data_IF_353913757647
#
_entry.id   IF_353913757647
#
_cell.length_a   1.000
_cell.length_b   1.000
_cell.length_c   1.000
_cell.angle_alpha   90.00
_cell.angle_beta   90.00
_cell.angle_gamma   90.00
#
_symmetry.space_group_name_H-M   'P 1'
#
loop_
_entity.id
_entity.type
_entity.pdbx_description
1 polymer ?
#
# COMPACT_ATOMS: atom_id res chain seq x y z
N UNK A 1 -10.78 15.68 -19.95
CA UNK A 1 -9.62 16.02 -19.51
C UNK A 1 -8.97 14.48 -18.72
N UNK A 2 -7.86 14.87 -19.14
CA UNK A 2 -7.27 13.47 -18.77
C UNK A 2 -6.67 13.49 -17.54
N UNK A 3 -6.18 12.62 -16.59
CA UNK A 3 -5.63 12.83 -15.49
C UNK A 3 -4.17 13.02 -15.54
N UNK A 4 -3.55 14.41 -14.83
CA UNK A 4 -1.79 14.51 -15.71
C UNK A 4 -1.21 13.57 -14.29
N UNK A 5 -1.95 13.27 -13.23
CA UNK A 5 -1.19 12.45 -12.20
C UNK A 5 -1.51 11.04 -12.85
N UNK A 6 -1.61 10.50 -13.87
CA UNK A 6 -1.66 8.97 -14.55
C UNK A 6 -0.38 8.98 -14.89
N UNK A 7 0.03 9.87 -15.76
CA UNK A 7 1.08 10.22 -16.49
C UNK A 7 2.69 9.58 -16.10
N UNK A 8 2.60 9.66 -14.78
CA UNK A 8 4.07 9.03 -14.30
C UNK A 8 3.44 7.14 -12.99
N UNK A 9 2.38 7.16 -13.23
CA UNK A 9 2.11 5.83 -13.16
C UNK A 9 2.38 4.42 -13.73
N UNK A 10 3.19 3.83 -12.87
CA UNK A 10 3.73 2.41 -13.11
C UNK A 10 2.94 1.68 -12.20
N UNK A 11 2.08 0.75 -13.00
CA UNK A 11 0.93 0.40 -12.15
C UNK A 11 2.01 -0.86 -12.34
N UNK A 12 3.03 -1.41 -13.10
CA UNK A 12 3.42 -2.70 -12.95
C UNK A 12 4.63 -2.39 -12.14
N UNK A 13 4.97 -2.12 -11.51
CA UNK A 13 6.26 -1.07 -10.15
C UNK A 13 5.55 -1.46 -9.19
N UNK A 14 4.55 -0.46 -8.87
CA UNK A 14 3.22 -0.56 -8.01
C UNK A 14 2.97 -1.85 -7.53
N UNK A 15 2.59 -2.77 -8.26
CA UNK A 15 1.65 -4.26 -7.82
C UNK A 15 3.21 -4.68 -7.78
N UNK A 16 4.72 -5.40 -8.24
CA UNK A 16 5.37 -5.49 -7.84
C UNK A 16 6.51 -4.88 -6.37
N UNK A 17 6.09 -3.80 -5.98
CA UNK A 17 6.64 -3.61 -4.60
C UNK A 17 5.20 -4.24 -3.46
N UNK A 18 4.11 -3.86 -3.71
CA UNK A 18 3.29 -4.03 -2.87
C UNK A 18 3.02 -5.68 -2.54
N UNK A 19 3.62 -6.46 -3.57
CA UNK A 19 3.46 -7.95 -3.29
C UNK A 19 4.84 -7.84 -3.03
N UNK A 20 5.73 -7.49 -2.62
CA UNK A 20 7.11 -7.85 -2.25
C UNK A 20 7.13 -7.27 -0.74
N UNK A 21 6.54 -6.01 -0.52
CA UNK A 21 6.48 -5.79 0.94
C UNK A 21 5.14 -6.48 1.45
N UNK A 22 4.12 -6.87 0.47
CA UNK A 22 3.34 -8.12 1.97
C UNK A 22 3.77 -9.23 2.05
N UNK A 23 4.77 -10.19 0.70
CA UNK A 23 5.50 -11.37 1.39
C UNK A 23 6.46 -10.80 2.33
N UNK A 24 7.16 -10.49 2.25
CA UNK A 24 8.30 -9.52 3.24
C UNK A 24 8.08 -8.92 4.59
N UNK A 25 6.76 -8.07 4.90
CA UNK A 25 6.32 -8.37 6.31
C UNK A 25 5.82 -9.36 6.70
N UNK A 26 4.66 -10.28 5.75
CA UNK A 26 3.99 -11.69 6.42
C UNK A 26 5.53 -12.59 7.07
N UNK A 27 6.35 -12.19 6.41
CA UNK A 27 7.96 -13.43 6.48
C UNK A 27 8.63 -12.73 7.80
N UNK A 28 8.51 -11.97 7.82
CA UNK A 28 9.09 -11.17 9.35
C UNK A 28 7.79 -11.29 10.77
N UNK A 29 6.94 -11.31 10.53
CA UNK A 29 5.79 -11.46 11.05
C UNK A 29 5.77 -13.27 11.47
N UNK A 30 6.22 -14.06 10.83
CA UNK A 30 6.54 -14.88 11.41
C UNK A 30 7.46 -15.56 11.54
N UNK A 31 9.07 -14.85 11.21
CA UNK A 31 10.31 -15.13 11.95
C UNK A 31 10.27 -14.48 12.98
N UNK A 32 10.30 -13.31 13.29
CA UNK A 32 10.43 -12.74 14.19
C UNK A 32 9.49 -12.90 16.04
N UNK A 33 9.91 -13.61 16.13
CA UNK A 33 9.49 -13.95 17.51
C UNK A 33 8.76 -13.21 18.45
N UNK A 34 9.73 -11.95 17.94
CA UNK A 34 9.36 -10.71 18.96
C UNK A 34 7.89 -9.95 18.63
N UNK A 35 8.02 -10.12 17.60
CA UNK A 35 7.16 -9.18 16.73
C UNK A 35 5.60 -10.56 17.21
N UNK A 36 5.59 -11.47 16.49
CA UNK A 36 4.54 -12.13 16.91
C UNK A 36 4.05 -11.87 19.00
N UNK A 37 4.96 -11.55 19.38
CA UNK A 37 4.61 -11.55 20.98
C UNK A 37 4.36 -10.14 21.55
N UNK A 38 4.58 -9.61 20.33
CA UNK A 38 3.98 -7.84 20.07
C UNK A 38 2.57 -7.41 19.63
N UNK A 39 2.41 -8.42 18.59
CA UNK A 39 1.23 -8.44 17.77
C UNK A 39 0.15 -9.35 18.87
N UNK A 40 0.37 -10.01 19.82
CA UNK A 40 -0.54 -11.05 20.95
C UNK A 40 -0.53 -9.90 22.25
N UNK A 41 0.12 -9.28 22.19
CA UNK A 41 0.01 -8.32 23.84
C UNK A 41 -0.35 -6.59 23.24
N UNK A 42 -0.29 -6.23 22.20
CA UNK A 42 -1.14 -5.23 21.74
C UNK A 42 -1.82 -4.81 20.64
N UNK A 43 -2.26 -6.08 20.03
CA UNK A 43 -3.29 -6.21 18.99
C UNK A 43 -3.45 -5.54 17.60
N UNK A 44 -1.89 -4.22 18.02
CA UNK A 44 -2.16 -3.22 16.77
C UNK A 44 -0.53 -3.14 17.02
N UNK A 45 0.07 -3.49 15.72
CA UNK A 45 1.75 -3.31 15.53
C UNK A 45 1.42 -2.23 14.45
N UNK A 46 2.21 -1.29 15.00
CA UNK A 46 2.44 -0.16 14.00
C UNK A 46 3.33 -0.60 12.33
N UNK A 47 2.68 -0.64 11.77
CA UNK A 47 3.97 -0.50 10.18
C UNK A 47 5.08 0.09 10.26
N UNK A 48 5.35 1.06 10.82
CA UNK A 48 6.20 2.02 10.94
C UNK A 48 7.29 1.52 12.10
N UNK A 49 7.09 0.10 13.11
CA UNK A 49 8.01 -0.54 13.38
C UNK A 49 8.60 -1.65 13.20
N UNK A 50 7.72 -2.40 11.80
CA UNK A 50 8.12 -3.35 10.78
C UNK A 50 8.87 -2.83 9.37
N UNK A 51 8.91 -1.58 9.27
CA UNK A 51 9.56 -0.67 8.58
C UNK A 51 11.19 -0.62 9.02
N UNK A 52 11.11 0.04 10.30
CA UNK A 52 12.32 0.28 10.99
C UNK A 52 13.36 -0.79 11.09
N UNK A 53 13.14 -2.11 11.28
CA UNK A 53 13.74 -3.42 10.66
C UNK A 53 13.84 -3.61 9.43
N UNK A 54 13.51 -2.30 8.20
CA UNK A 54 13.93 -2.77 7.16
C UNK A 54 15.51 -2.87 6.49
N UNK A 55 15.96 -3.46 5.81
CA UNK A 55 17.70 -3.62 5.43
C UNK A 55 17.52 -2.13 4.65
N UNK A 56 19.00 -1.74 4.06
CA UNK A 56 18.80 -0.33 3.53
C UNK A 56 18.06 -0.04 2.06
N UNK A 57 18.45 -1.37 1.51
CA UNK A 57 18.02 -1.81 0.16
C UNK A 57 16.03 -1.69 0.35
N UNK A 58 16.00 -2.72 1.14
CA UNK A 58 14.18 -2.48 1.57
C UNK A 58 13.40 -1.23 1.92
N UNK A 59 14.40 -0.07 2.53
CA UNK A 59 14.10 1.19 2.94
C UNK A 59 14.17 1.99 1.51
N UNK A 60 14.60 2.03 0.34
CA UNK A 60 15.09 2.74 -0.56
C UNK A 60 13.40 2.17 -1.45
N UNK A 61 13.84 0.60 -1.51
CA UNK A 61 12.30 0.00 -2.34
C UNK A 61 10.72 0.74 -1.54
N UNK A 62 10.78 0.88 -0.95
CA UNK A 62 10.13 1.42 0.54
C UNK A 62 9.30 2.81 0.24
N UNK A 63 10.09 3.86 0.42
CA UNK A 63 10.08 5.01 -0.15
C UNK A 63 10.01 4.82 -1.62
N UNK A 64 10.12 4.31 -2.53
CA UNK A 64 9.73 4.41 -3.98
C UNK A 64 8.16 4.08 -3.83
N UNK A 65 8.04 2.76 -3.47
CA UNK A 65 6.45 2.51 -2.54
C UNK A 65 5.63 3.59 -2.50
N UNK A 66 5.93 3.91 -1.73
CA UNK A 66 5.01 5.58 -0.88
C UNK A 66 4.88 6.23 -2.11
N UNK A 67 6.15 6.71 -2.45
CA UNK A 67 5.97 7.71 -3.98
C UNK A 67 4.73 7.59 -5.00
N UNK A 68 4.98 6.10 -5.31
CA UNK A 68 3.59 5.41 -6.12
C UNK A 68 2.07 5.42 -5.35
N UNK A 69 1.68 4.97 -4.26
CA UNK A 69 1.46 5.01 -3.53
C UNK A 69 0.33 6.41 -3.45
N UNK A 70 1.50 7.51 -2.93
CA UNK A 70 0.94 8.97 -3.05
C UNK A 70 0.27 9.28 -4.83
N UNK A 71 0.85 9.05 -5.48
CA UNK A 71 0.49 9.58 -7.12
C UNK A 71 -0.78 8.93 -7.45
N UNK A 72 -0.54 7.54 -6.86
CA UNK A 72 -2.46 6.42 -6.94
C UNK A 72 -3.05 7.48 -6.43
N UNK A 73 -3.31 7.79 -4.86
CA UNK A 73 -4.16 8.17 -3.86
C UNK A 73 -4.22 9.74 -4.65
N UNK A 74 -3.70 10.27 -5.36
CA UNK A 74 -3.53 12.00 -5.38
C UNK A 74 -4.80 11.77 -7.32
N UNK A 75 -4.41 11.10 -7.93
CA UNK A 75 -4.65 9.89 -9.19
C UNK A 75 -6.72 9.74 -8.81
N UNK A 76 -6.67 9.06 -7.83
CA UNK A 76 -8.06 8.44 -7.47
C UNK A 76 -8.55 9.62 -6.75
N UNK A 77 -7.85 10.59 -6.05
CA UNK A 77 -8.90 11.40 -5.45
C UNK A 77 -9.53 12.64 -6.41
N UNK A 78 -8.23 13.14 -7.54
CA UNK A 78 -8.98 13.24 -8.49
C UNK A 78 -9.91 12.88 -9.47
N UNK A 79 -10.19 11.41 -9.72
CA UNK A 79 -11.18 10.73 -10.60
C UNK A 79 -12.69 11.22 -9.67
N UNK A 80 -12.14 11.04 -8.10
CA UNK A 80 -13.72 11.02 -7.18
C UNK A 80 -14.17 11.96 -7.41
N UNK A 81 -13.17 13.47 -7.22
CA UNK A 81 -14.23 14.69 -6.97
C UNK A 81 -14.29 15.33 -8.79
N UNK A 82 -13.87 14.51 -9.66
CA UNK A 82 -14.46 15.00 -10.97
C UNK A 82 -15.36 13.88 -11.74
N UNK A 83 -16.18 13.31 -10.50
CA UNK A 83 -16.82 12.46 -10.93
C UNK A 83 -17.29 10.88 -11.64
N UNK A 84 -15.47 10.97 -11.96
CA UNK A 84 -15.29 9.53 -13.00
C UNK A 84 -14.30 8.65 -12.11
N UNK A 85 -14.30 9.16 -10.46
CA UNK A 85 -13.35 8.26 -9.98
C UNK A 85 -14.60 7.15 -9.07
N UNK A 86 -13.89 5.99 -8.62
CA UNK A 86 -13.94 5.00 -7.29
C UNK A 86 -14.42 5.81 -6.35
N UNK A 87 -15.61 4.55 -5.39
CA UNK A 87 -16.49 5.34 -4.77
C UNK A 87 -15.28 5.09 -3.52
N UNK A 88 -14.96 5.66 -2.72
CA UNK A 88 -14.19 5.68 -1.14
C UNK A 88 -15.16 5.37 -0.30
N UNK A 89 -14.93 4.41 0.13
CA UNK A 89 -15.49 3.37 1.60
C UNK A 89 -14.73 3.76 2.62
N UNK A 90 -14.86 4.21 3.78
CA UNK A 90 -14.02 4.43 4.43
C UNK A 90 -14.00 2.76 5.28
N UNK A 91 -12.34 2.48 5.67
CA UNK A 91 -11.53 1.46 6.04
C UNK A 91 -11.03 0.38 4.98
N UNK A 92 -11.74 0.91 3.48
CA UNK A 92 -11.49 -0.04 2.35
C UNK A 92 -10.68 1.18 1.50
N UNK A 93 -11.02 2.37 1.30
CA UNK A 93 -10.21 3.32 0.30
C UNK A 93 -11.10 3.46 -1.40
N UNK A 94 -10.46 3.65 -1.83
CA UNK A 94 -11.29 3.73 -3.22
C UNK A 94 -10.98 2.39 -3.70
N UNK A 95 -12.39 2.16 -3.89
CA UNK A 95 -12.85 0.60 -4.80
C UNK A 95 -13.31 0.70 -6.11
N UNK A 96 -12.48 -0.04 -6.98
CA UNK A 96 -12.43 -0.13 -8.45
C UNK A 96 -14.11 -0.95 -8.82
N UNK A 97 -15.17 0.10 -9.52
CA UNK A 97 -16.32 -0.90 -9.72
C UNK A 97 -15.83 -2.50 -10.59
N UNK A 98 -14.86 -2.60 -11.13
CA UNK A 98 -14.21 -4.07 -11.56
C UNK A 98 -13.36 -4.65 -10.34
N UNK A 99 -13.44 -4.07 -9.40
CA UNK A 99 -12.96 -4.80 -8.24
C UNK A 99 -14.07 -5.50 -7.23
N UNK A 100 -14.81 -6.24 -8.08
CA UNK A 100 -16.04 -7.24 -7.60
C UNK A 100 -14.97 -8.36 -7.36
N UNK A 101 -13.82 -8.32 -6.46
CA UNK A 101 -13.32 -9.55 -5.88
C UNK A 101 -14.35 -10.22 -4.88
N UNK A 102 -15.42 -10.89 -4.92
CA UNK A 102 -15.53 -12.23 -4.74
C UNK A 102 -14.23 -12.96 -4.45
N UNK A 103 -13.58 -13.05 -3.40
CA UNK A 103 -13.01 -14.21 -2.85
C UNK A 103 -14.16 -15.25 -1.92
#
# INVERSE_FOLDING_TARGET
MENPNLENWDEARYKELNTYFRIKIEHMLRTNPHLVAQQQESGNMHLQELVNEFDADDRERWEEFLQLDKLKLEADMWDHLHGRGTRFRPGLGFIKPDDDTTW
#
